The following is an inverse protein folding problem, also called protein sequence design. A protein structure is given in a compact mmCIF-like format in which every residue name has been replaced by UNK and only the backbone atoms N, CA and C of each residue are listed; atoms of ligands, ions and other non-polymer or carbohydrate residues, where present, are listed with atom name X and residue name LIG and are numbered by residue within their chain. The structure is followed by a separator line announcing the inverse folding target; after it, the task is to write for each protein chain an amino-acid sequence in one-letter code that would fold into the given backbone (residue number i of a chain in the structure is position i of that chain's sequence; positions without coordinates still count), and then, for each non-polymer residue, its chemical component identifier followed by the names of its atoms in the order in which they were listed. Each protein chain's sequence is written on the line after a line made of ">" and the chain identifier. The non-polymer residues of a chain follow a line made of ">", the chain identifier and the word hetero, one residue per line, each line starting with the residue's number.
data_IF_173694555151
#
_entry.id   IF_173694555151
#
_cell.length_a   1.000
_cell.length_b   1.000
_cell.length_c   1.000
_cell.angle_alpha   90.00
_cell.angle_beta   90.00
_cell.angle_gamma   90.00
#
_symmetry.space_group_name_H-M   'P 1'
#
loop_
_entity.id
_entity.type
_entity.pdbx_description
1 polymer ?
#
# COMPACT_ATOMS: atom_id res chain seq x y z
N UNK A 1 38.67 -42.22 39.16
CA UNK A 1 38.38 -40.97 40.57
C UNK A 1 38.43 -39.66 40.33
N UNK A 2 37.43 -39.39 39.35
CA UNK A 2 36.97 -38.40 40.12
C UNK A 2 37.53 -37.22 40.15
N UNK A 3 37.48 -36.01 40.26
CA UNK A 3 35.99 -34.97 39.85
C UNK A 3 35.99 -34.05 38.80
N UNK A 4 34.65 -33.58 38.89
CA UNK A 4 33.38 -32.75 37.70
C UNK A 4 33.61 -31.44 37.68
N UNK A 5 32.91 -30.99 36.54
CA UNK A 5 32.14 -30.06 36.23
C UNK A 5 32.01 -28.94 37.40
N UNK A 6 31.88 -27.55 36.85
CA UNK A 6 31.10 -26.34 37.19
C UNK A 6 31.12 -25.16 35.99
N UNK A 7 30.03 -25.36 34.69
CA UNK A 7 29.12 -24.31 34.45
C UNK A 7 29.60 -22.85 35.06
N UNK A 8 29.73 -22.22 34.34
CA UNK A 8 29.12 -20.94 33.55
C UNK A 8 29.73 -19.58 32.54
N UNK A 9 29.80 -19.32 31.22
CA UNK A 9 30.07 -18.70 30.63
C UNK A 9 28.68 -17.54 30.36
N UNK A 10 29.32 -16.40 30.27
CA UNK A 10 28.62 -15.01 29.82
C UNK A 10 28.55 -13.99 30.25
N UNK A 11 28.73 -13.51 29.07
CA UNK A 11 29.17 -11.57 29.65
C UNK A 11 30.69 -11.00 30.28
N UNK A 12 31.04 -10.69 28.79
CA UNK A 12 32.29 -9.74 28.54
C UNK A 12 32.78 -9.17 27.75
N UNK A 13 32.15 -8.42 27.06
CA UNK A 13 32.47 -7.28 26.23
C UNK A 13 31.30 -6.58 25.30
N UNK A 14 31.14 -5.16 26.05
CA UNK A 14 31.15 -4.02 25.28
C UNK A 14 31.62 -2.72 26.25
N UNK A 15 32.99 -2.16 26.00
CA UNK A 15 33.49 -1.21 26.40
C UNK A 15 34.26 -0.80 25.67
N UNK A 16 34.06 -0.34 24.82
CA UNK A 16 35.28 1.19 24.13
C UNK A 16 34.91 1.63 22.68
N UNK A 17 35.32 3.44 22.83
CA UNK A 17 35.68 3.76 21.89
C UNK A 17 34.50 4.49 21.05
N UNK A 18 34.03 6.31 21.70
CA UNK A 18 34.69 7.03 20.86
C UNK A 18 34.67 8.16 22.17
N UNK A 19 35.99 9.09 22.18
CA UNK A 19 36.27 10.24 22.94
C UNK A 19 36.31 11.50 22.07
N UNK A 20 35.31 12.20 22.02
CA UNK A 20 34.81 13.42 21.12
C UNK A 20 36.53 14.68 21.45
N UNK A 21 36.68 15.32 20.69
CA UNK A 21 37.63 16.76 20.91
C UNK A 21 36.86 17.82 20.39
N UNK A 22 36.19 18.80 20.47
CA UNK A 22 35.87 20.12 20.32
C UNK A 22 37.35 20.72 19.84
N UNK A 23 37.03 21.57 18.43
CA UNK A 23 37.80 22.71 18.21
C UNK A 23 37.27 23.66 17.42
N UNK A 24 36.70 25.40 18.40
CA UNK A 24 36.07 26.02 17.92
C UNK A 24 36.96 26.87 17.13
N UNK A 25 36.74 27.55 16.03
CA UNK A 25 37.50 28.30 14.94
C UNK A 25 36.85 29.04 13.85
N UNK A 26 36.73 30.07 13.99
CA UNK A 26 35.62 31.38 13.57
C UNK A 26 36.94 31.83 12.03
N UNK A 27 35.66 31.94 10.40
CA UNK A 27 36.28 32.82 9.65
C UNK A 27 37.03 32.01 8.30
N UNK A 28 36.18 31.66 7.59
CA UNK A 28 36.25 31.91 5.69
C UNK A 28 35.33 31.72 5.21
N UNK A 29 34.57 32.35 4.15
CA UNK A 29 34.06 32.03 2.91
C UNK A 29 34.49 31.66 1.95
N UNK A 30 34.44 29.87 1.34
CA UNK A 30 34.69 29.39 0.07
C UNK A 30 33.45 28.46 0.19
N UNK A 31 33.02 28.14 -0.82
CA UNK A 31 31.57 27.46 -1.25
C UNK A 31 32.48 25.80 -1.07
N UNK A 32 32.72 24.90 0.22
CA UNK A 32 33.29 24.20 0.20
C UNK A 32 32.12 22.81 -0.47
N UNK A 33 32.98 22.21 -1.62
CA UNK A 33 31.97 20.65 -2.04
C UNK A 33 31.77 19.79 -1.35
N UNK A 34 30.73 19.53 -0.32
CA UNK A 34 30.67 18.81 0.64
C UNK A 34 30.46 17.40 0.39
N UNK A 35 31.75 16.69 0.01
CA UNK A 35 32.27 15.46 0.36
C UNK A 35 31.73 15.08 1.76
N UNK A 36 31.34 14.17 1.86
CA UNK A 36 31.07 13.47 3.09
C UNK A 36 29.94 13.69 4.08
N UNK A 37 28.75 13.94 3.65
CA UNK A 37 27.47 13.43 4.85
C UNK A 37 27.33 12.42 5.12
N UNK A 38 27.09 12.52 6.65
CA UNK A 38 26.85 11.50 6.91
C UNK A 38 25.54 11.03 7.13
N UNK A 39 25.30 9.48 7.65
CA UNK A 39 23.70 9.28 7.03
C UNK A 39 23.55 8.16 8.30
N UNK A 40 22.03 8.14 8.64
CA UNK A 40 21.40 7.03 9.72
C UNK A 40 20.14 6.33 8.59
N UNK A 41 20.02 5.44 8.87
CA UNK A 41 19.42 4.15 8.83
C UNK A 41 18.38 3.87 9.96
N UNK A 42 17.10 4.00 9.91
CA UNK A 42 15.86 3.89 10.96
C UNK A 42 15.80 1.89 11.32
N UNK A 43 15.11 1.49 12.27
CA UNK A 43 14.98 0.05 12.19
C UNK A 43 13.70 -0.52 11.41
N UNK A 44 13.47 0.72 10.76
CA UNK A 44 12.18 0.70 9.86
C UNK A 44 12.76 0.82 8.39
N UNK A 45 13.93 1.00 8.20
CA UNK A 45 14.86 0.73 6.91
C UNK A 45 14.56 2.39 6.01
N UNK A 46 14.19 3.77 6.79
CA UNK A 46 13.90 4.54 6.20
C UNK A 46 15.63 5.40 6.52
N UNK A 47 15.90 5.69 5.15
CA UNK A 47 16.99 6.67 5.68
C UNK A 47 17.34 8.09 5.48
N UNK A 48 18.14 8.91 6.58
CA UNK A 48 18.11 10.30 6.30
C UNK A 48 19.59 10.75 6.10
N UNK A 49 19.96 11.83 5.59
CA UNK A 49 21.28 12.21 5.29
C UNK A 49 20.88 13.72 6.35
N UNK A 50 22.85 13.79 6.72
CA UNK A 50 22.82 15.09 7.87
C UNK A 50 24.21 14.97 8.01
N UNK A 51 24.47 15.25 9.66
CA UNK A 51 25.50 15.67 10.43
C UNK A 51 25.42 15.23 11.82
N UNK A 52 26.20 13.72 12.34
CA UNK A 52 25.94 13.50 13.27
C UNK A 52 26.86 15.15 14.26
N UNK A 53 25.92 15.64 15.35
CA UNK A 53 26.61 16.86 16.18
C UNK A 53 27.31 16.16 17.30
N UNK A 54 26.45 15.52 18.29
CA UNK A 54 26.94 14.91 19.48
C UNK A 54 26.14 13.68 19.98
N UNK A 55 26.97 12.97 20.21
CA UNK A 55 26.80 11.48 20.77
C UNK A 55 26.90 11.71 22.42
N UNK A 56 25.35 11.32 22.84
CA UNK A 56 25.28 11.04 24.38
C UNK A 56 25.43 9.69 24.63
N UNK A 57 26.25 8.94 24.45
CA UNK A 57 26.28 6.94 25.08
C UNK A 57 25.66 7.09 26.21
N UNK A 58 26.19 7.68 27.78
CA UNK A 58 25.59 7.57 28.86
C UNK A 58 23.54 7.54 28.70
N UNK A 59 23.30 8.21 27.86
CA UNK A 59 22.10 8.12 27.73
C UNK A 59 21.02 7.45 26.06
N UNK A 60 22.39 7.19 25.59
CA UNK A 60 21.59 6.11 24.18
C UNK A 60 21.54 6.74 22.87
N UNK A 61 21.43 8.40 22.97
CA UNK A 61 21.37 8.93 22.03
C UNK A 61 22.31 9.87 21.23
N UNK A 62 21.94 10.65 19.94
CA UNK A 62 22.30 11.54 19.32
C UNK A 62 22.09 12.84 18.78
N UNK A 63 22.82 13.75 18.80
CA UNK A 63 21.55 15.07 17.81
C UNK A 63 22.66 14.40 16.53
N UNK A 64 21.18 14.33 15.53
CA UNK A 64 21.46 14.57 14.37
C UNK A 64 21.03 16.35 13.63
N UNK A 65 21.87 16.73 13.07
CA UNK A 65 22.01 18.20 11.86
C UNK A 65 21.18 17.87 10.24
N UNK A 66 19.69 18.04 10.35
CA UNK A 66 19.83 18.23 8.62
C UNK A 66 19.18 19.46 8.04
N UNK A 67 19.95 19.87 7.28
CA UNK A 67 19.11 20.88 6.25
C UNK A 67 17.91 20.68 4.95
N UNK A 68 16.89 21.05 5.97
CA UNK A 68 15.72 21.18 5.13
C UNK A 68 15.70 22.46 4.66
N UNK A 69 14.99 22.68 3.15
CA UNK A 69 14.89 24.33 2.42
C UNK A 69 15.93 25.40 2.87
N UNK A 70 17.05 24.99 3.19
CA UNK A 70 17.76 26.00 3.61
C UNK A 70 17.70 26.06 4.58
N UNK A 71 17.36 25.46 6.16
CA UNK A 71 17.26 26.07 7.02
C UNK A 71 17.74 24.74 7.88
N UNK A 72 18.46 24.92 8.85
CA UNK A 72 19.60 24.01 9.67
C UNK A 72 18.29 23.45 10.71
N UNK A 73 17.97 22.15 11.23
CA UNK A 73 17.44 21.58 11.87
C UNK A 73 18.17 20.44 12.70
N UNK A 74 18.27 20.59 14.56
CA UNK A 74 19.20 19.69 14.89
C UNK A 74 17.48 18.99 15.61
N UNK A 75 18.04 17.46 15.62
CA UNK A 75 17.55 16.31 15.96
C UNK A 75 17.50 15.58 16.99
N UNK A 76 17.55 15.25 18.04
CA UNK A 76 17.68 14.00 19.05
C UNK A 76 17.41 12.82 18.22
N UNK A 77 18.17 11.75 18.68
CA UNK A 77 17.46 10.45 17.92
C UNK A 77 18.42 9.14 19.50
N UNK A 78 17.33 8.44 19.85
CA UNK A 78 17.64 7.76 20.73
C UNK A 78 18.11 6.10 20.10
N UNK A 79 19.18 5.57 20.64
CA UNK A 79 19.91 4.63 20.08
C UNK A 79 18.85 3.54 19.07
N UNK A 80 17.77 3.16 20.09
CA UNK A 80 17.06 1.85 20.12
C UNK A 80 16.24 1.99 19.25
N UNK A 81 15.79 3.45 18.23
CA UNK A 81 14.88 3.98 16.74
C UNK A 81 16.14 3.54 15.64
N UNK A 82 17.51 3.50 15.59
CA UNK A 82 18.38 3.79 14.38
C UNK A 82 18.67 2.27 14.67
N UNK A 83 18.96 1.86 13.55
CA UNK A 83 20.20 0.62 12.53
C UNK A 83 21.11 1.04 12.70
N UNK A 84 21.44 1.71 11.57
CA UNK A 84 22.91 1.88 11.07
C UNK A 84 23.21 3.99 11.49
N UNK A 85 24.40 4.63 12.21
CA UNK A 85 24.54 5.75 11.30
C UNK A 85 26.21 5.38 10.79
N UNK A 86 26.15 6.23 9.84
CA UNK A 86 27.37 6.42 9.01
C UNK A 86 28.16 7.71 8.97
N UNK A 87 29.24 7.61 9.87
CA UNK A 87 30.19 8.77 9.52
C UNK A 87 31.34 8.67 9.10
N UNK A 88 31.93 9.74 8.76
CA UNK A 88 33.31 9.67 7.85
C UNK A 88 33.20 8.48 6.82
N UNK A 89 32.77 8.21 6.08
CA UNK A 89 32.34 7.38 5.06
C UNK A 89 32.42 5.86 5.91
N UNK A 90 32.45 5.61 7.52
CA UNK A 90 32.25 4.35 7.85
C UNK A 90 30.48 4.31 8.55
N UNK A 91 29.83 2.79 8.71
CA UNK A 91 28.93 2.26 8.72
C UNK A 91 29.07 1.78 10.06
N UNK A 92 28.75 2.36 10.76
CA UNK A 92 27.96 2.15 12.91
C UNK A 92 26.75 1.60 13.02
N UNK A 93 26.69 -0.30 13.27
CA UNK A 93 25.81 -0.76 13.81
C UNK A 93 25.54 -0.27 14.85
N UNK A 94 24.23 0.97 15.33
CA UNK A 94 23.84 1.57 16.57
C UNK A 94 22.91 0.61 16.87
N UNK A 95 21.63 0.07 16.61
CA UNK A 95 21.43 -1.25 17.10
C UNK A 95 20.65 -1.92 15.88
N UNK A 96 21.30 -3.81 15.86
CA UNK A 96 20.92 -4.50 15.60
C UNK A 96 19.50 -5.09 14.79
N UNK A 97 19.05 -4.69 13.46
CA UNK A 97 18.21 -5.02 12.88
C UNK A 97 17.88 -6.89 13.89
N UNK A 98 16.94 -7.24 14.06
CA UNK A 98 16.64 -8.84 14.77
C UNK A 98 16.49 -9.44 13.49
N UNK A 99 17.47 -10.15 13.47
CA UNK A 99 18.05 -11.31 12.04
C UNK A 99 16.83 -11.48 12.06
N UNK A 100 16.33 -11.69 10.47
CA UNK A 100 15.36 -12.27 9.57
C UNK A 100 16.24 -13.96 9.24
N UNK A 101 16.16 -14.84 10.14
CA UNK A 101 17.24 -15.87 9.64
C UNK A 101 16.86 -16.41 8.43
N UNK A 102 17.47 -16.12 7.70
CA UNK A 102 18.12 -17.05 6.34
C UNK A 102 18.28 -17.86 6.81
N UNK A 103 17.24 -18.87 6.04
CA UNK A 103 17.88 -20.18 5.40
C UNK A 103 16.51 -20.49 4.52
N UNK A 104 17.47 -20.49 3.37
CA UNK A 104 17.17 -20.57 1.71
C UNK A 104 16.33 -22.70 1.69
N UNK A 105 14.76 -22.59 1.83
CA UNK A 105 14.38 -23.59 1.07
C UNK A 105 13.17 -22.68 0.20
N UNK A 106 12.77 -23.08 -0.82
CA UNK A 106 11.37 -22.84 -1.51
C UNK A 106 10.06 -22.97 -0.50
N UNK A 107 9.33 -21.56 -0.67
CA UNK A 107 8.54 -21.61 0.48
C UNK A 107 7.96 -20.45 1.84
N UNK A 108 8.75 -19.50 2.12
CA UNK A 108 8.96 -18.65 2.73
C UNK A 108 7.45 -17.70 2.14
N UNK A 109 6.44 -18.31 2.78
CA UNK A 109 5.29 -17.36 2.67
C UNK A 109 5.74 -15.65 4.00
N UNK A 110 5.81 -14.73 3.25
CA UNK A 110 5.82 -13.51 3.91
C UNK A 110 5.72 -13.82 5.38
N UNK A 111 6.30 -13.98 6.29
CA UNK A 111 5.62 -13.75 7.65
C UNK A 111 5.40 -12.75 8.23
N UNK A 112 4.15 -12.96 8.34
CA UNK A 112 3.09 -11.98 8.79
C UNK A 112 3.77 -11.14 9.70
N UNK A 113 3.95 -9.79 9.19
CA UNK A 113 4.47 -8.31 10.32
C UNK A 113 3.30 -8.33 11.32
N UNK A 114 3.74 -8.79 12.53
CA UNK A 114 2.82 -8.36 13.63
C UNK A 114 3.18 -7.46 14.35
N UNK A 115 2.42 -6.19 14.29
CA UNK A 115 2.87 -5.25 15.62
C UNK A 115 1.62 -4.95 16.39
N UNK A 116 2.04 -4.36 17.71
CA UNK A 116 1.24 -3.95 18.47
C UNK A 116 0.59 -2.59 18.12
N UNK A 117 -0.62 -2.31 18.72
CA UNK A 117 -1.65 -0.90 19.04
C UNK A 117 -0.32 0.24 18.85
N UNK A 118 0.64 0.15 19.79
CA UNK A 118 1.81 1.24 20.03
C UNK A 118 2.75 1.45 19.26
N UNK A 119 3.22 0.23 18.22
CA UNK A 119 3.67 0.18 17.52
C UNK A 119 3.32 0.28 16.30
N UNK A 120 2.20 0.39 15.69
CA UNK A 120 1.36 0.77 14.48
C UNK A 120 1.08 2.61 14.61
N UNK A 121 0.81 2.82 16.17
CA UNK A 121 0.43 4.32 16.15
C UNK A 121 2.00 5.25 16.19
N UNK A 122 3.18 4.48 17.00
CA UNK A 122 4.79 5.09 16.47
C UNK A 122 4.54 5.48 14.92
N UNK A 123 4.33 4.48 14.36
CA UNK A 123 4.24 4.31 12.63
C UNK A 123 3.83 5.20 12.10
N UNK A 124 2.87 5.76 12.35
CA UNK A 124 1.62 6.34 11.78
C UNK A 124 2.12 7.92 12.22
N UNK A 125 2.65 7.96 13.68
CA UNK A 125 3.00 9.38 13.79
C UNK A 125 4.00 9.72 13.36
N UNK A 126 5.45 8.84 12.95
CA UNK A 126 6.68 8.80 12.41
C UNK A 126 6.70 9.16 10.85
N UNK A 127 5.52 8.83 10.02
CA UNK A 127 5.49 8.62 8.35
C UNK A 127 4.12 10.42 8.56
N UNK A 128 3.58 10.77 9.52
CA UNK A 128 3.01 11.94 9.11
C UNK A 128 3.42 13.24 9.61
N UNK A 129 4.66 13.06 10.71
CA UNK A 129 5.38 14.08 11.25
C UNK A 129 6.46 14.64 10.10
N UNK A 130 6.58 13.40 8.88
CA UNK A 130 7.90 13.92 7.79
C UNK A 130 7.54 14.00 6.34
N UNK A 131 7.90 14.78 5.74
CA UNK A 131 7.80 14.98 4.59
C UNK A 131 7.84 13.05 3.44
N UNK A 132 7.72 13.24 2.76
CA UNK A 132 7.98 12.07 1.27
C UNK A 132 9.49 12.44 1.16
N UNK A 133 10.01 11.46 0.69
CA UNK A 133 11.70 12.11 -0.10
C UNK A 133 10.84 12.68 -1.45
N UNK A 134 10.82 12.62 -2.14
CA UNK A 134 10.01 13.40 -3.39
C UNK A 134 9.30 14.35 -2.94
N UNK A 135 9.36 15.13 -1.90
CA UNK A 135 8.49 16.26 -1.99
C UNK A 135 8.94 17.75 -2.19
N UNK A 136 9.95 18.03 -1.57
CA UNK A 136 11.01 19.07 -2.14
C UNK A 136 11.28 19.27 -3.20
N UNK A 137 11.42 18.21 -4.37
CA UNK A 137 11.76 18.16 -5.09
C UNK A 137 10.65 18.26 -6.31
N UNK A 138 9.45 17.65 -5.86
CA UNK A 138 8.30 18.12 -6.38
C UNK A 138 7.45 19.34 -7.11
N UNK A 139 7.67 19.39 -8.67
CA UNK A 139 6.97 21.00 -8.86
C UNK A 139 5.60 20.66 -9.01
N UNK A 140 4.79 21.42 -8.95
CA UNK A 140 3.31 21.36 -8.52
C UNK A 140 3.26 22.04 -10.07
N UNK A 141 2.15 21.10 -10.79
CA UNK A 141 1.43 21.17 -12.27
C UNK A 141 -0.47 21.09 -11.91
N UNK A 142 -0.87 22.23 -11.97
CA UNK A 142 -1.88 22.13 -11.97
C UNK A 142 -2.98 23.57 -12.94
N UNK A 143 -3.92 23.44 -13.58
CA UNK A 143 -4.30 24.78 -14.94
C UNK A 143 -4.52 25.86 -14.01
N UNK A 144 -4.24 26.96 -14.66
CA UNK A 144 -4.28 28.28 -13.91
C UNK A 144 -5.84 28.70 -13.77
N UNK A 145 -6.48 28.09 -14.31
CA UNK A 145 -7.81 27.98 -14.11
C UNK A 145 -8.61 27.40 -13.10
N UNK A 146 -8.11 26.45 -12.26
CA UNK A 146 -8.44 25.52 -11.79
C UNK A 146 -9.05 26.05 -10.13
N UNK A 147 -10.31 25.93 -10.00
CA UNK A 147 -10.91 26.50 -8.52
C UNK A 147 -10.27 25.92 -7.14
N UNK A 148 -9.12 26.29 -6.46
CA UNK A 148 -9.06 26.10 -5.51
C UNK A 148 -9.50 26.28 -4.51
N UNK A 149 -10.79 27.07 -4.50
CA UNK A 149 -11.56 27.00 -3.11
C UNK A 149 -12.46 25.59 -2.96
N UNK A 150 -12.47 24.69 -4.36
CA UNK A 150 -12.46 23.57 -4.13
C UNK A 150 -14.21 23.45 -4.16
N UNK A 151 -15.24 24.10 -4.65
CA UNK A 151 -16.60 23.49 -4.26
C UNK A 151 -16.92 21.98 -4.64
N UNK A 152 -17.57 21.65 -3.60
CA UNK A 152 -18.55 20.20 -3.57
C UNK A 152 -18.80 19.86 -4.78
N UNK A 153 -20.07 20.91 -5.42
CA UNK A 153 -21.00 20.60 -6.17
C UNK A 153 -20.43 22.09 -7.17
N UNK A 154 -19.47 21.06 -8.52
CA UNK A 154 -19.12 21.44 -9.11
C UNK A 154 -20.52 22.64 -10.17
N UNK A 155 -20.16 23.86 -10.74
CA UNK A 155 -21.08 24.32 -11.29
C UNK A 155 -20.90 24.11 -12.89
N UNK A 156 -21.72 23.65 -13.89
CA UNK A 156 -21.93 23.39 -15.23
C UNK A 156 -21.17 21.88 -15.20
N UNK A 157 -21.07 21.79 -16.87
CA UNK A 157 -20.72 20.34 -17.11
C UNK A 157 -19.27 19.82 -16.48
N UNK A 158 -19.04 18.73 -16.71
CA UNK A 158 -17.74 18.08 -16.16
C UNK A 158 -16.52 18.80 -16.96
N UNK A 159 -15.84 19.28 -16.29
CA UNK A 159 -14.26 20.05 -16.46
C UNK A 159 -13.25 20.11 -15.49
N UNK A 160 -12.27 18.99 -16.04
CA UNK A 160 -11.36 18.98 -14.90
C UNK A 160 -10.23 20.10 -15.22
N UNK A 161 -10.42 20.49 -15.83
CA UNK A 161 -9.93 22.41 -16.04
C UNK A 161 -9.90 23.48 -14.99
N UNK A 162 -11.07 23.09 -14.04
CA UNK A 162 -11.90 24.25 -13.25
C UNK A 162 -12.43 23.75 -11.84
N UNK A 163 -12.56 22.59 -11.97
CA UNK A 163 -12.76 21.85 -10.48
C UNK A 163 -12.22 20.80 -9.95
N UNK A 164 -11.28 20.92 -9.01
CA UNK A 164 -10.46 20.30 -8.32
C UNK A 164 -10.93 18.62 -8.10
N UNK A 165 -11.54 18.23 -8.08
CA UNK A 165 -12.04 16.71 -7.73
C UNK A 165 -12.27 15.92 -9.25
N UNK A 166 -12.48 16.74 -10.18
CA UNK A 166 -12.53 16.71 -11.49
C UNK A 166 -10.94 16.25 -12.28
N UNK A 167 -10.43 17.39 -11.56
CA UNK A 167 -8.86 17.21 -12.14
C UNK A 167 -7.71 15.85 -11.27
N UNK A 168 -8.30 15.97 -9.84
CA UNK A 168 -8.00 14.87 -9.56
C UNK A 168 -8.30 13.32 -10.44
N UNK A 169 -9.87 13.57 -10.14
CA UNK A 169 -10.35 12.30 -11.06
C UNK A 169 -9.93 11.69 -12.21
N UNK A 170 -9.47 12.91 -13.29
CA UNK A 170 -9.31 12.72 -14.74
C UNK A 170 -7.60 12.99 -14.84
N UNK A 171 -6.67 13.47 -14.54
CA UNK A 171 -5.84 13.84 -14.63
C UNK A 171 -4.61 13.61 -13.70
N UNK A 172 -5.03 13.05 -12.37
CA UNK A 172 -3.82 12.85 -11.40
C UNK A 172 -3.80 10.97 -11.02
N UNK A 173 -5.13 10.66 -10.81
CA UNK A 173 -5.39 9.16 -10.38
C UNK A 173 -4.93 8.71 -11.63
N UNK A 174 -5.25 8.93 -13.08
CA UNK A 174 -4.80 8.04 -14.32
C UNK A 174 -3.01 8.45 -14.38
N UNK A 175 -2.31 9.21 -13.89
CA UNK A 175 -1.40 9.83 -14.02
C UNK A 175 -0.08 9.21 -13.16
N UNK A 176 0.84 8.36 -12.95
CA UNK A 176 1.75 8.29 -12.27
C UNK A 176 3.01 9.13 -12.19
N UNK A 177 3.43 9.86 -12.53
CA UNK A 177 3.91 11.31 -12.82
C UNK A 177 3.60 12.31 -11.96
N UNK A 178 1.73 12.41 -12.05
CA UNK A 178 1.12 13.60 -11.67
C UNK A 178 0.47 13.15 -9.93
N UNK A 179 0.82 12.54 -9.47
CA UNK A 179 0.68 11.56 -8.24
C UNK A 179 1.86 12.69 -7.13
N UNK A 180 2.27 12.57 -7.06
CA UNK A 180 3.28 13.92 -6.27
C UNK A 180 2.81 15.18 -6.28
N UNK A 181 2.65 15.40 -7.26
CA UNK A 181 2.28 16.66 -7.91
C UNK A 181 0.60 17.12 -6.97
N UNK A 182 -0.19 15.57 -7.27
CA UNK A 182 -1.31 16.07 -7.16
C UNK A 182 -1.91 15.51 -5.13
N UNK A 183 -1.07 15.19 -4.88
CA UNK A 183 -0.62 15.10 -3.36
C UNK A 183 -0.36 16.16 -2.78
N UNK A 184 1.04 16.91 -3.53
CA UNK A 184 1.30 18.35 -2.71
C UNK A 184 0.25 19.13 -3.14
N UNK A 185 -0.68 19.31 -3.80
CA UNK A 185 -1.56 20.01 -4.41
C UNK A 185 -2.77 19.91 -3.20
N UNK A 186 -3.05 19.14 -2.65
CA UNK A 186 -4.43 18.87 -2.05
C UNK A 186 -3.52 19.07 -0.43
N UNK A 187 -2.47 18.93 0.12
CA UNK A 187 -2.10 19.31 1.19
C UNK A 187 -1.78 21.20 0.95
N UNK A 188 -1.58 22.13 0.02
CA UNK A 188 -1.51 23.46 -0.23
C UNK A 188 -2.77 23.80 0.57
N UNK A 189 -3.81 22.91 -0.25
CA UNK A 189 -5.53 23.30 -0.20
C UNK A 189 -5.82 22.82 1.60
N UNK A 190 -5.34 21.80 2.20
CA UNK A 190 -5.70 21.29 3.54
C UNK A 190 -4.83 22.54 4.57
N UNK A 191 -3.43 23.34 4.01
CA UNK A 191 -3.34 23.96 4.69
C UNK A 191 -3.65 25.75 4.74
N UNK A 192 -3.90 26.03 3.45
CA UNK A 192 -4.44 26.87 3.60
C UNK A 192 -6.34 26.97 4.05
N UNK A 193 -7.00 26.10 4.05
CA UNK A 193 -8.39 25.37 4.55
C UNK A 193 -8.72 25.01 5.82
N UNK A 194 -7.68 25.31 6.91
CA UNK A 194 -7.54 24.53 7.96
C UNK A 194 -8.83 25.23 9.26
N UNK A 195 -9.08 26.19 9.12
CA UNK A 195 -10.00 26.95 10.25
C UNK A 195 -11.65 26.63 9.29
N UNK A 196 -11.85 25.93 8.20
CA UNK A 196 -12.81 25.89 7.51
C UNK A 196 -13.31 23.90 8.02
N UNK A 197 -13.44 23.65 9.13
CA UNK A 197 -14.12 22.00 9.60
C UNK A 197 -14.18 21.48 8.31
N UNK A 198 -15.23 21.38 7.59
CA UNK A 198 -15.74 20.78 6.13
C UNK A 198 -14.78 20.40 5.33
N UNK A 199 -14.28 21.54 5.30
CA UNK A 199 -13.11 21.32 3.74
C UNK A 199 -12.13 20.78 4.75
N UNK A 200 -11.31 21.29 5.73
CA UNK A 200 -10.49 20.76 6.39
C UNK A 200 -10.58 19.04 6.49
N UNK A 201 -11.70 18.53 6.66
CA UNK A 201 -11.92 17.05 7.04
C UNK A 201 -11.80 16.29 5.67
N UNK A 202 -12.42 17.21 4.77
CA UNK A 202 -12.31 16.96 3.36
C UNK A 202 -10.55 16.22 2.71
N UNK A 203 -10.05 17.48 2.87
CA UNK A 203 -9.24 17.77 2.39
C UNK A 203 -8.01 16.62 3.24
N UNK A 204 -8.04 16.37 4.24
CA UNK A 204 -7.42 14.90 5.20
C UNK A 204 -8.09 13.94 4.59
N UNK A 205 -9.15 13.57 4.40
CA UNK A 205 -9.71 12.41 4.04
C UNK A 205 -9.35 11.77 2.51
N UNK A 206 -9.34 13.18 1.20
CA UNK A 206 -8.46 12.85 0.12
C UNK A 206 -7.18 12.70 0.03
N UNK A 207 -6.26 13.60 1.30
CA UNK A 207 -4.98 12.89 1.52
C UNK A 207 -4.77 11.27 1.97
N UNK A 208 -5.47 11.15 3.10
CA UNK A 208 -5.24 9.65 3.31
C UNK A 208 -5.63 8.49 1.98
N UNK A 209 -6.51 9.07 1.02
CA UNK A 209 -7.25 8.03 0.54
C UNK A 209 -6.39 8.54 -0.85
N UNK A 210 -5.63 9.26 -1.25
CA UNK A 210 -4.32 9.26 -2.59
C UNK A 210 -3.24 8.75 -1.42
N UNK A 211 -2.41 8.77 -0.24
CA UNK A 211 -1.27 8.03 0.02
C UNK A 211 -1.75 6.47 -0.26
N UNK A 212 -3.29 6.13 0.30
CA UNK A 212 -3.60 4.95 -0.31
C UNK A 212 -3.63 4.15 -1.24
N UNK A 213 -4.53 5.09 -2.11
CA UNK A 213 -4.57 4.63 -3.02
C UNK A 213 -3.49 4.35 -4.34
N UNK A 214 -2.68 5.81 -4.40
CA UNK A 214 -1.47 6.25 -5.14
C UNK A 214 -0.15 5.74 -5.03
N UNK A 215 0.09 5.97 -3.58
CA UNK A 215 1.29 5.14 -3.27
C UNK A 215 1.54 4.01 -2.44
N UNK A 216 0.55 3.79 -2.05
CA UNK A 216 0.35 2.38 -0.76
C UNK A 216 1.25 3.12 0.21
N UNK A 217 1.35 3.92 0.81
CA UNK A 217 1.85 4.35 1.83
C UNK A 217 0.85 4.26 3.05
N UNK A 218 0.99 3.58 3.55
CA UNK A 218 -0.37 2.97 4.70
C UNK A 218 -0.13 3.64 5.75
N UNK A 219 0.82 4.24 6.25
CA UNK A 219 1.18 4.60 7.77
C UNK A 219 0.76 6.39 7.18
N UNK A 220 1.01 6.92 6.39
CA UNK A 220 0.42 7.99 6.09
C UNK A 220 -0.66 8.59 5.41
N UNK A 221 -1.66 7.46 4.68
CA UNK A 221 -2.70 7.04 4.66
C UNK A 221 -3.14 6.75 6.15
N UNK A 222 -3.23 6.05 7.11
CA UNK A 222 -3.81 6.18 8.42
C UNK A 222 -3.38 7.19 8.92
N UNK A 223 -2.83 8.05 8.88
CA UNK A 223 -2.21 9.44 9.44
C UNK A 223 -3.36 10.52 9.37
N UNK A 224 -3.45 10.57 7.80
CA UNK A 224 -4.53 11.84 7.53
C UNK A 224 -6.28 11.19 7.51
N UNK A 225 -6.14 9.81 7.77
CA UNK A 225 -7.52 9.57 7.81
C UNK A 225 -7.81 9.72 9.75
N UNK A 226 -7.49 9.19 10.21
CA UNK A 226 -7.11 9.71 11.96
C UNK A 226 -7.63 11.00 12.18
N UNK A 227 -6.96 11.41 11.28
CA UNK A 227 -7.06 13.02 11.73
C UNK A 227 -8.30 13.57 10.84
N UNK A 228 -8.48 12.96 9.95
CA UNK A 228 -9.85 13.20 9.16
C UNK A 228 -11.32 12.68 9.95
N UNK A 229 -10.82 11.94 11.12
CA UNK A 229 -11.59 11.39 12.25
C UNK A 229 -13.24 10.48 11.26
N UNK A 230 -12.31 9.30 10.63
CA UNK A 230 -12.94 8.17 9.78
C UNK A 230 -13.68 7.96 10.59
N UNK A 231 -14.81 7.48 10.40
CA UNK A 231 -15.43 7.07 11.34
C UNK A 231 -16.01 5.55 11.05
N UNK A 232 -16.17 4.36 12.04
CA UNK A 232 -16.52 3.27 11.91
C UNK A 232 -17.70 2.60 11.01
N UNK A 233 -17.56 1.66 9.65
CA UNK A 233 -18.34 1.57 8.69
C UNK A 233 -18.47 2.36 7.96
N UNK A 234 -17.55 3.63 8.21
CA UNK A 234 -18.43 4.39 6.65
C UNK A 234 -17.06 4.06 5.60
N UNK A 235 -17.90 4.70 4.23
CA UNK A 235 -16.86 3.80 3.17
C UNK A 235 -15.41 4.00 3.40
N UNK A 236 -14.74 5.27 3.87
CA UNK A 236 -13.16 4.94 4.00
C UNK A 236 -12.51 4.35 5.28
N UNK A 237 -13.54 3.57 6.03
CA UNK A 237 -13.10 2.88 7.56
C UNK A 237 -12.65 1.53 7.03
N UNK A 238 -12.80 1.15 5.72
CA UNK A 238 -12.34 0.18 4.70
C UNK A 238 -10.85 0.45 4.68
N UNK A 239 -10.52 1.62 4.08
CA UNK A 239 -9.05 2.00 3.54
C UNK A 239 -8.37 2.33 5.13
N UNK A 240 -8.81 2.83 6.22
CA UNK A 240 -8.20 2.45 7.55
C UNK A 240 -7.95 1.45 7.87
N UNK A 241 -9.09 0.44 8.04
CA UNK A 241 -8.88 -0.44 8.61
C UNK A 241 -7.53 -1.44 7.93
N UNK A 242 -7.59 -1.53 6.55
CA UNK A 242 -6.54 -2.33 5.49
C UNK A 242 -5.57 -1.24 6.06
N UNK A 243 -4.88 -0.34 5.91
CA UNK A 243 -3.59 0.44 6.42
C UNK A 243 -3.14 -0.20 8.00
N UNK A 244 -3.83 -0.07 8.56
CA UNK A 244 -4.06 -1.02 10.13
C UNK A 244 -3.21 -2.57 9.67
N UNK A 245 -4.20 -3.08 8.95
CA UNK A 245 -3.52 -4.91 8.45
C UNK A 245 -2.24 -4.53 7.94
N UNK A 246 -1.76 -3.80 7.05
CA UNK A 246 -0.80 -3.27 6.33
C UNK A 246 0.52 -3.03 6.97
N UNK A 247 0.30 -2.21 8.02
CA UNK A 247 0.90 -1.63 9.03
C UNK A 247 1.70 -3.16 10.27
N UNK A 248 0.54 -3.86 9.98
CA UNK A 248 0.65 -5.51 11.01
C UNK A 248 -0.36 -5.52 12.16
N UNK A 249 -1.30 -4.75 12.27
CA UNK A 249 -2.39 -5.25 13.27
C UNK A 249 -3.78 -5.00 12.42
N UNK A 250 -3.92 -6.35 12.28
CA UNK A 250 -4.94 -6.91 12.33
C UNK A 250 -6.35 -6.71 13.32
N UNK A 251 -6.06 -6.38 14.55
CA UNK A 251 -6.92 -6.48 15.65
C UNK A 251 -7.76 -4.99 15.71
N UNK A 252 -6.38 -3.77 15.09
CA UNK A 252 -6.91 -2.24 14.96
C UNK A 252 -8.13 -2.69 13.31
N UNK A 253 -7.71 -3.12 12.68
CA UNK A 253 -8.22 -3.47 11.80
C UNK A 253 -9.62 -3.85 11.65
N UNK A 254 -9.61 -4.71 12.23
CA UNK A 254 -11.11 -5.32 12.55
C UNK A 254 -11.78 -5.08 13.84
N UNK A 255 -11.02 -3.64 14.21
CA UNK A 255 -12.27 -3.22 15.00
C UNK A 255 -12.41 -1.52 14.36
N UNK A 256 -11.80 -1.33 13.35
CA UNK A 256 -12.51 0.02 12.18
C UNK A 256 -13.89 -0.57 11.50
N UNK A 257 -13.72 -2.41 11.49
CA UNK A 257 -14.96 -3.13 10.63
C UNK A 257 -15.89 -3.44 11.89
N UNK A 258 -15.70 -3.24 13.01
CA UNK A 258 -16.76 -3.89 13.85
C UNK A 258 -18.08 -2.85 13.99
N UNK A 259 -19.23 -2.26 12.94
CA UNK A 259 -20.14 -1.60 13.14
C UNK A 259 -21.32 -2.37 12.58
N UNK A 260 -22.52 -2.18 13.41
CA UNK A 260 -24.05 -2.30 13.11
C UNK A 260 -23.85 -1.64 11.73
N UNK A 261 -23.72 -0.62 10.96
CA UNK A 261 -23.83 -0.33 9.82
C UNK A 261 -22.49 -0.71 8.88
N UNK A 262 -22.42 -1.39 7.96
CA UNK A 262 -21.07 -1.79 7.46
C UNK A 262 -21.13 -1.83 5.67
N UNK A 263 -19.71 -0.86 4.95
CA UNK A 263 -19.99 -0.92 3.56
C UNK A 263 -19.46 -2.55 3.14
N UNK A 264 -20.10 -3.24 2.19
CA UNK A 264 -20.25 -4.08 1.68
C UNK A 264 -18.96 -4.40 1.71
N UNK A 265 -17.80 -3.88 1.27
CA UNK A 265 -16.62 -4.15 0.82
C UNK A 265 -16.11 -5.07 2.19
N UNK A 266 -16.59 -4.59 3.19
CA UNK A 266 -16.23 -5.11 4.53
C UNK A 266 -15.67 -6.84 3.91
N UNK A 267 -16.62 -6.98 2.93
CA UNK A 267 -16.81 -8.83 3.15
C UNK A 267 -15.26 -8.80 2.38
N UNK A 268 -15.17 -8.17 1.48
CA UNK A 268 -13.36 -8.65 0.68
C UNK A 268 -12.41 -8.58 1.82
N UNK A 269 -12.27 -7.61 2.35
CA UNK A 269 -11.41 -7.10 3.14
C UNK A 269 -11.34 -8.47 4.64
N UNK A 270 -12.41 -8.80 5.17
CA UNK A 270 -12.16 -9.77 5.87
C UNK A 270 -11.15 -11.17 4.83
N UNK A 271 -11.90 -11.45 3.64
CA UNK A 271 -10.96 -12.64 2.97
C UNK A 271 -9.65 -12.28 2.88
N UNK A 272 -9.25 -10.97 2.35
CA UNK A 272 -7.71 -10.43 2.41
C UNK A 272 -6.80 -10.86 3.30
N UNK A 273 -7.69 -10.67 4.86
CA UNK A 273 -6.88 -11.18 5.87
C UNK A 273 -6.66 -12.28 6.21
N UNK A 274 -7.51 -13.46 5.34
CA UNK A 274 -7.41 -14.75 5.48
C UNK A 274 -8.70 -15.39 6.56
N UNK A 275 -9.72 -14.35 6.95
CA UNK A 275 -10.83 -14.47 7.80
C UNK A 275 -12.01 -14.52 6.63
N UNK A 276 -11.71 -15.64 5.86
CA UNK A 276 -12.77 -16.33 5.15
C UNK A 276 -14.22 -16.44 5.74
N UNK A 277 -14.33 -17.10 6.69
CA UNK A 277 -15.16 -17.46 7.79
C UNK A 277 -16.51 -16.00 7.88
N UNK A 278 -15.54 -14.90 8.27
CA UNK A 278 -16.06 -13.93 9.01
C UNK A 278 -16.63 -13.27 7.58
N UNK A 279 -16.31 -13.35 6.52
CA UNK A 279 -16.44 -13.24 5.34
C UNK A 279 -18.23 -13.59 4.65
N UNK A 280 -18.22 -15.09 4.82
CA UNK A 280 -19.34 -16.00 4.59
C UNK A 280 -19.94 -15.35 5.70
N UNK A 281 -20.21 -15.03 7.32
CA UNK A 281 -21.31 -14.47 7.52
C UNK A 281 -21.59 -13.39 7.68
N UNK A 282 -20.75 -11.84 7.14
CA UNK A 282 -21.04 -10.75 6.83
C UNK A 282 -21.96 -10.88 5.69
N UNK A 283 -21.48 -11.56 4.56
CA UNK A 283 -22.71 -11.67 3.40
C UNK A 283 -24.27 -12.32 3.82
N UNK A 284 -23.74 -12.90 4.79
CA UNK A 284 -25.45 -13.72 5.01
C UNK A 284 -26.21 -12.67 5.98
N UNK A 285 -25.45 -12.00 6.86
CA UNK A 285 -26.05 -10.85 7.56
C UNK A 285 -26.84 -9.78 6.54
N UNK A 286 -26.00 -9.32 5.83
CA UNK A 286 -26.46 -8.27 4.62
C UNK A 286 -27.68 -8.98 3.97
N UNK A 287 -27.84 -9.96 3.70
CA UNK A 287 -28.60 -10.71 3.09
C UNK A 287 -30.12 -10.81 3.94
N UNK A 288 -29.42 -11.50 5.49
CA UNK A 288 -30.85 -11.66 6.46
C UNK A 288 -31.27 -9.68 6.53
N UNK A 289 -30.70 -9.10 6.71
CA UNK A 289 -30.67 -7.65 6.77
C UNK A 289 -31.95 -6.95 5.27
N UNK A 290 -31.90 -7.80 4.31
CA UNK A 290 -32.54 -7.27 3.18
C UNK A 290 -31.98 -6.98 2.34
N UNK A 291 -31.01 -6.43 2.62
CA UNK A 291 -29.97 -6.14 0.97
C UNK A 291 -30.05 -7.59 0.19
N UNK A 292 -30.15 -6.62 -1.50
CA UNK A 292 -30.38 -7.55 -2.54
C UNK A 292 -29.18 -7.07 -3.34
N UNK A 293 -27.98 -6.16 -3.14
CA UNK A 293 -27.18 -5.71 -4.04
C UNK A 293 -26.30 -6.92 -4.02
N UNK A 294 -25.88 -7.15 -5.73
CA UNK A 294 -25.26 -8.44 -6.18
C UNK A 294 -23.63 -8.18 -5.83
N UNK A 295 -22.97 -6.87 -5.72
CA UNK A 295 -22.04 -6.81 -5.08
C UNK A 295 -21.22 -7.81 -3.57
N UNK A 296 -22.42 -8.46 -2.71
CA UNK A 296 -22.09 -9.25 -1.73
C UNK A 296 -21.71 -10.02 -2.18
N UNK A 297 -22.11 -10.89 -3.31
CA UNK A 297 -21.66 -12.08 -3.42
C UNK A 297 -20.75 -12.25 -4.46
N UNK A 298 -20.64 -10.94 -5.24
CA UNK A 298 -19.28 -10.53 -6.25
C UNK A 298 -18.16 -10.73 -4.72
N UNK A 299 -18.14 -10.06 -3.86
CA UNK A 299 -16.98 -9.56 -2.74
C UNK A 299 -16.85 -10.99 -2.52
N UNK A 300 -18.22 -11.60 -1.57
CA UNK A 300 -18.19 -13.21 -1.33
C UNK A 300 -16.92 -14.03 -2.24
N UNK A 301 -17.31 -14.66 -3.49
CA UNK A 301 -16.60 -15.22 -4.16
C UNK A 301 -15.19 -14.95 -4.46
N UNK A 302 -15.23 -13.41 -4.59
CA UNK A 302 -13.56 -13.02 -4.54
C UNK A 302 -12.73 -13.49 -3.34
N UNK A 303 -13.19 -13.09 -1.75
CA UNK A 303 -12.63 -13.17 -0.94
C UNK A 303 -12.20 -15.10 -0.59
N UNK A 304 -13.50 -15.93 -0.61
CA UNK A 304 -13.31 -17.03 -1.04
C UNK A 304 -12.32 -17.84 -1.75
N UNK A 305 -12.09 -17.26 -3.02
CA UNK A 305 -11.72 -17.59 -3.91
C UNK A 305 -9.71 -17.53 -3.77
N UNK A 306 -9.53 -15.89 -2.90
CA UNK A 306 -8.43 -15.64 -2.63
C UNK A 306 -7.86 -16.53 -1.11
N UNK A 307 -9.00 -17.17 -0.80
CA UNK A 307 -8.83 -18.18 0.52
C UNK A 307 -8.80 -19.72 -0.22
N UNK A 308 -8.97 -19.87 -1.20
CA UNK A 308 -8.50 -21.74 -1.85
C UNK A 308 -9.85 -22.34 -2.06
N UNK A 309 -10.90 -21.11 -1.51
CA UNK A 309 -12.65 -21.87 -1.00
C UNK A 309 -12.86 -21.79 -2.65
N UNK A 310 -12.39 -22.78 -3.51
CA UNK A 310 -12.53 -22.39 -4.98
C UNK A 310 -14.54 -22.82 -5.58
N UNK A 311 -14.73 -24.01 -4.64
CA UNK A 311 -16.33 -24.70 -5.38
C UNK A 311 -17.34 -23.43 -4.98
N UNK A 312 -17.10 -22.86 -3.57
CA UNK A 312 -18.02 -21.95 -2.68
C UNK A 312 -18.07 -20.40 -3.59
N UNK A 313 -16.60 -20.18 -4.00
CA UNK A 313 -16.68 -19.27 -4.68
C UNK A 313 -17.45 -19.08 -5.91
N UNK A 314 -17.36 -20.04 -6.85
CA UNK A 314 -17.91 -20.02 -8.02
C UNK A 314 -19.56 -20.43 -7.80
N UNK A 315 -19.92 -20.85 -6.60
CA UNK A 315 -21.64 -20.71 -6.00
C UNK A 315 -21.69 -19.57 -6.51
N UNK A 316 -20.63 -18.49 -5.46
CA UNK A 316 -21.03 -16.69 -5.41
C UNK A 316 -21.09 -16.15 -6.26
N UNK A 317 -20.05 -16.34 -7.15
CA UNK A 317 -20.29 -15.77 -9.02
C UNK A 317 -20.93 -16.22 -9.26
N UNK A 318 -21.76 -17.38 -9.53
CA UNK A 318 -23.22 -17.95 -10.26
C UNK A 318 -24.25 -17.03 -10.06
N UNK A 319 -24.65 -17.07 -8.28
CA UNK A 319 -25.14 -15.94 -7.84
C UNK A 319 -25.86 -14.74 -8.06
N UNK A 320 -24.08 -14.08 -8.67
CA UNK A 320 -24.00 -12.77 -9.54
C UNK A 320 -24.70 -13.10 -10.81
N UNK A 321 -24.68 -13.92 -11.11
CA UNK A 321 -25.08 -14.05 -12.76
C UNK A 321 -26.47 -14.05 -12.66
N UNK A 322 -27.67 -14.97 -12.10
CA UNK A 322 -28.94 -15.03 -12.26
C UNK A 322 -29.52 -13.73 -11.22
N UNK A 323 -28.32 -12.59 -10.26
CA UNK A 323 -29.43 -11.80 -9.91
C UNK A 323 -30.10 -10.79 -11.22
N UNK A 324 -31.35 -10.51 -10.56
CA UNK A 324 -31.83 -9.10 -11.17
C UNK A 324 -31.56 -8.06 -11.03
N UNK A 325 -31.16 -7.55 -9.32
CA UNK A 325 -31.19 -6.59 -8.73
C UNK A 325 -30.28 -5.51 -9.01
N UNK A 326 -29.56 -5.27 -10.20
CA UNK A 326 -29.21 -4.22 -10.49
C UNK A 326 -29.08 -3.22 -10.65
N UNK A 327 -28.51 -2.16 -10.38
CA UNK A 327 -29.21 -0.43 -10.89
C UNK A 327 -29.30 0.15 -12.15
N UNK A 328 -28.99 -0.77 -13.33
CA UNK A 328 -29.37 -0.56 -14.38
C UNK A 328 -29.19 -2.00 -15.26
N UNK A 329 -29.23 -2.07 -16.59
CA UNK A 329 -28.63 -3.31 -17.61
C UNK A 329 -27.32 -2.83 -17.70
N UNK A 330 -26.99 -1.93 -18.09
CA UNK A 330 -25.37 -1.95 -18.49
C UNK A 330 -24.49 -1.77 -17.47
N UNK A 331 -24.55 -1.36 -15.91
CA UNK A 331 -23.99 -2.05 -15.00
C UNK A 331 -24.14 -3.07 -14.83
N UNK A 332 -25.28 -4.12 -14.69
CA UNK A 332 -25.62 -5.81 -14.41
C UNK A 332 -24.52 -6.53 -15.83
N UNK A 333 -24.80 -5.66 -17.08
CA UNK A 333 -24.21 -6.87 -17.87
C UNK A 333 -22.69 -7.26 -17.83
N UNK A 334 -21.88 -5.46 -17.17
CA UNK A 334 -20.67 -5.67 -16.55
C UNK A 334 -20.23 -6.25 -15.78
N UNK A 335 -20.99 -6.37 -14.04
CA UNK A 335 -21.07 -7.20 -12.61
C UNK A 335 -21.33 -8.71 -13.24
N UNK A 336 -21.87 -8.94 -14.36
CA UNK A 336 -21.71 -10.49 -14.36
C UNK A 336 -20.95 -11.09 -15.33
N UNK A 337 -20.45 -10.37 -16.17
CA UNK A 337 -19.36 -10.06 -17.36
C UNK A 337 -17.92 -10.57 -16.78
N UNK A 338 -17.80 -9.69 -15.24
CA UNK A 338 -16.97 -10.12 -14.21
C UNK A 338 -16.76 -11.63 -13.59
N UNK A 339 -18.27 -11.68 -13.26
CA UNK A 339 -18.23 -12.60 -12.32
C UNK A 339 -18.01 -14.15 -13.39
N UNK A 340 -18.49 -14.17 -14.39
CA UNK A 340 -18.26 -15.17 -15.58
C UNK A 340 -16.29 -15.04 -16.03
N UNK A 341 -15.69 -14.44 -16.06
CA UNK A 341 -14.16 -13.84 -16.14
C UNK A 341 -13.99 -14.42 -14.84
N UNK A 342 -14.13 -14.34 -13.78
CA UNK A 342 -13.51 -15.10 -12.24
C UNK A 342 -14.05 -16.68 -12.33
N UNK A 343 -15.22 -17.28 -12.84
CA UNK A 343 -15.54 -18.69 -12.84
C UNK A 343 -14.37 -18.83 -14.11
N UNK A 344 -14.14 -18.47 -15.34
CA UNK A 344 -13.47 -19.52 -16.29
C UNK A 344 -11.99 -19.17 -15.57
N UNK A 345 -11.57 -17.97 -14.98
CA UNK A 345 -10.09 -18.09 -14.74
C UNK A 345 -10.20 -19.11 -13.58
N UNK A 346 -10.83 -19.01 -12.68
CA UNK A 346 -10.85 -20.81 -11.83
C UNK A 346 -10.67 -21.78 -12.88
N UNK A 347 -11.43 -22.20 -13.77
CA UNK A 347 -11.64 -23.40 -14.15
C UNK A 347 -10.00 -23.86 -15.14
N UNK A 348 -9.82 -22.38 -15.36
CA UNK A 348 -8.15 -22.30 -16.40
C UNK A 348 -6.79 -22.63 -14.98
N UNK A 349 -7.25 -22.57 -13.93
CA UNK A 349 -6.12 -22.36 -12.98
C UNK A 349 -4.98 -23.69 -13.39
N UNK A 350 -5.30 -24.93 -13.38
CA UNK A 350 -4.81 -25.85 -13.55
C UNK A 350 -3.38 -25.09 -14.86
N UNK A 351 -4.32 -25.22 -15.87
CA UNK A 351 -3.51 -25.03 -17.05
C UNK A 351 -2.42 -23.41 -17.05
N UNK A 352 -2.59 -22.86 -15.87
CA UNK A 352 -2.64 -21.54 -15.82
C UNK A 352 -0.86 -21.44 -15.02
N UNK A 353 -0.83 -23.34 -14.61
CA UNK A 353 0.48 -23.46 -13.89
C UNK A 353 1.78 -23.19 -15.03
N UNK A 354 2.80 -22.10 -14.84
CA UNK A 354 3.97 -21.55 -15.62
C UNK A 354 4.96 -22.97 -15.99
N UNK A 355 4.93 -23.46 -14.97
CA UNK A 355 5.51 -24.89 -15.40
C UNK A 355 5.14 -25.82 -16.59
N UNK A 356 4.41 -25.69 -16.64
CA UNK A 356 3.07 -26.53 -17.38
C UNK A 356 3.06 -25.97 -19.10
N UNK A 357 3.47 -24.47 -19.24
CA UNK A 357 3.13 -23.01 -20.33
C UNK A 357 4.42 -23.75 -21.02
N UNK A 358 4.10 -23.75 -22.32
CA UNK A 358 5.10 -23.70 -23.25
C UNK A 358 5.72 -22.08 -23.43
N UNK A 359 6.78 -22.55 -23.63
CA UNK A 359 8.04 -20.63 -24.22
C UNK A 359 7.25 -20.13 -25.12
N UNK A 360 7.24 -19.02 -24.68
CA UNK A 360 5.99 -17.81 -25.95
C UNK A 360 5.86 -16.34 -25.37
N UNK A 361 5.16 -16.13 -26.06
CA UNK A 361 4.10 -14.75 -25.30
C UNK A 361 2.36 -15.07 -26.00
N UNK A 362 1.84 -14.44 -24.74
CA UNK A 362 0.41 -15.15 -25.03
C UNK A 362 -0.43 -13.65 -24.60
N UNK A 363 -1.22 -13.67 -25.38
CA UNK A 363 -2.35 -12.72 -25.16
C UNK A 363 -4.02 -12.60 -24.56
N UNK A 364 -4.44 -12.60 -23.34
CA UNK A 364 -5.87 -12.19 -23.54
C UNK A 364 -6.19 -11.03 -22.94
N UNK A 365 -7.78 -10.99 -22.50
CA UNK A 365 -8.44 -10.20 -21.99
C UNK A 365 -9.13 -10.23 -20.95
N UNK A 366 -9.79 -9.47 -20.06
CA UNK A 366 -10.65 -9.81 -19.67
C UNK A 366 -11.24 -8.51 -19.21
N UNK A 367 -12.85 -8.24 -18.66
CA UNK A 367 -13.66 -7.33 -18.00
C UNK A 367 -13.05 -6.41 -17.28
N UNK A 368 -12.54 -4.99 -17.34
CA UNK A 368 -11.98 -4.13 -16.30
C UNK A 368 -13.37 -3.16 -15.52
N UNK A 369 -12.63 -2.00 -15.05
CA UNK A 369 -13.68 -1.07 -14.81
C UNK A 369 -14.16 -0.17 -15.45
N UNK A 370 -13.29 0.62 -16.61
CA UNK A 370 -13.93 1.03 -17.80
C UNK A 370 -14.54 0.38 -18.90
N UNK A 371 -13.32 -0.77 -19.49
CA UNK A 371 -13.53 -1.33 -20.39
C UNK A 371 -13.26 -2.37 -20.30
N UNK A 372 -12.72 -3.55 -21.32
CA UNK A 372 -11.90 -5.04 -21.48
C UNK A 372 -9.93 -4.25 -21.14
N UNK A 373 -9.35 -5.13 -20.15
CA UNK A 373 -7.97 -5.09 -20.20
C UNK A 373 -7.28 -5.82 -20.83
N UNK A 374 -6.75 -6.25 -21.08
CA UNK A 374 -5.59 -6.75 -21.79
C UNK A 374 -4.40 -6.64 -21.62
N UNK A 375 -3.67 -8.12 -21.25
CA UNK A 375 -2.30 -8.71 -20.28
C UNK A 375 -1.49 -9.37 -21.99
N UNK A 376 -0.45 -9.32 -21.70
CA UNK A 376 0.66 -9.67 -22.16
C UNK A 376 1.25 -10.76 -21.24
N UNK A 377 1.61 -12.05 -21.57
CA UNK A 377 2.69 -12.84 -20.81
C UNK A 377 3.65 -13.72 -21.56
N UNK A 378 4.57 -13.24 -21.27
CA UNK A 378 5.91 -13.80 -21.89
C UNK A 378 6.38 -14.83 -20.50
N UNK A 379 6.46 -16.28 -21.13
CA UNK A 379 6.91 -17.53 -20.77
C UNK A 379 8.25 -18.53 -21.41
N UNK A 380 9.22 -18.25 -20.78
CA UNK A 380 10.65 -18.51 -21.37
C UNK A 380 10.95 -19.91 -20.03
N UNK A 381 11.64 -20.99 -20.63
CA UNK A 381 11.91 -22.15 -18.95
C UNK A 381 11.01 -22.70 -17.80
N UNK A 382 10.21 -22.46 -18.26
CA UNK A 382 9.16 -22.78 -17.57
C UNK A 382 8.68 -21.95 -16.39
N UNK A 383 9.21 -20.22 -16.48
CA UNK A 383 9.14 -19.08 -15.35
C UNK A 383 8.23 -17.98 -16.20
N UNK A 384 7.62 -16.66 -15.59
CA UNK A 384 7.09 -16.01 -15.99
C UNK A 384 8.38 -14.65 -16.28
N UNK A 385 8.67 -14.61 -17.23
CA UNK A 385 9.42 -13.53 -17.78
C UNK A 385 8.96 -12.12 -17.59
N UNK A 386 8.12 -11.83 -18.17
CA UNK A 386 7.17 -10.72 -17.97
C UNK A 386 5.53 -10.92 -17.87
N UNK A 387 5.35 -9.64 -17.22
CA UNK A 387 3.35 -9.89 -17.07
C UNK A 387 3.04 -8.07 -17.40
N UNK A 388 2.59 -7.80 -18.92
CA UNK A 388 2.42 -6.29 -19.22
C UNK A 388 0.84 -6.10 -19.50
N UNK A 389 0.20 -5.40 -19.15
CA UNK A 389 -1.25 -4.63 -19.55
C UNK A 389 -0.68 -3.84 -20.96
N UNK A 390 -1.08 -4.59 -21.79
CA UNK A 390 -1.05 -3.92 -22.95
C UNK A 390 -1.82 -2.92 -23.67
N UNK A 391 -3.34 -3.23 -23.44
CA UNK A 391 -4.32 -2.40 -23.65
C UNK A 391 -5.38 -2.04 -22.44
N UNK A 392 -5.61 -0.48 -21.88
CA UNK A 392 -6.73 -0.41 -20.90
C UNK A 392 -7.39 1.04 -21.30
N UNK A 393 -8.21 1.34 -20.58
CA UNK A 393 -9.16 2.64 -20.21
C UNK A 393 -9.49 3.07 -18.83
N UNK A 394 -8.47 1.73 -18.05
CA UNK A 394 -9.36 2.07 -16.52
C UNK A 394 -8.34 3.63 -16.58
N UNK A 395 -9.15 4.30 -15.41
CA UNK A 395 -9.17 5.38 -14.81
C UNK A 395 -9.22 5.39 -13.23
N UNK A 396 -9.31 4.14 -12.70
CA UNK A 396 -8.93 3.81 -10.94
C UNK A 396 -7.57 3.75 -10.81
N UNK A 397 -6.56 4.25 -9.86
CA UNK A 397 -5.45 4.17 -9.78
C UNK A 397 -4.46 3.07 -10.65
N UNK A 398 -3.55 3.72 -11.42
CA UNK A 398 -2.24 3.08 -12.36
C UNK A 398 -2.03 2.12 -11.44
N UNK A 399 -1.52 2.46 -10.16
CA UNK A 399 -0.76 1.70 -9.05
C UNK A 399 -1.30 0.42 -8.71
N UNK A 400 -2.72 -0.21 -9.26
CA UNK A 400 -3.15 -1.63 -9.12
C UNK A 400 -2.60 -2.19 -10.23
N UNK A 401 -2.28 -1.58 -11.46
CA UNK A 401 -1.97 -2.32 -12.84
C UNK A 401 -0.16 -2.79 -12.78
N UNK A 402 0.30 -1.35 -12.13
CA UNK A 402 2.22 -2.06 -11.09
C UNK A 402 2.09 -2.84 -10.29
N UNK A 403 1.39 -2.78 -9.13
CA UNK A 403 1.01 -3.44 -7.77
C UNK A 403 0.59 -4.80 -8.20
N UNK A 404 -0.09 -5.09 -9.58
CA UNK A 404 -1.09 -6.50 -9.40
C UNK A 404 0.19 -7.55 -10.23
N UNK A 405 0.59 -6.90 -11.22
CA UNK A 405 1.89 -7.29 -12.58
C UNK A 405 3.00 -7.69 -11.97
N UNK A 406 3.51 -7.03 -10.60
CA UNK A 406 4.52 -6.98 -9.62
C UNK A 406 4.31 -8.09 -9.15
N UNK A 407 3.14 -8.08 -8.10
CA UNK A 407 2.88 -9.47 -7.31
C UNK A 407 2.84 -11.17 -8.11
N UNK A 408 2.23 -10.59 -9.44
CA UNK A 408 2.21 -12.36 -10.31
C UNK A 408 3.80 -12.07 -11.02
N UNK A 409 4.33 -10.98 -10.92
CA UNK A 409 5.94 -11.74 -11.25
C UNK A 409 6.55 -12.07 -10.18
N UNK A 410 5.93 -11.54 -8.76
CA UNK A 410 7.26 -12.22 -7.95
C UNK A 410 6.79 -13.51 -7.24
N UNK A 411 5.22 -13.78 -7.50
CA UNK A 411 4.74 -15.06 -6.96
C UNK A 411 4.55 -16.24 -7.86
N UNK A 412 5.26 -15.96 -9.28
CA UNK A 412 5.14 -16.79 -10.83
C UNK A 412 4.15 -17.43 -10.28
N UNK A 413 2.12 -16.98 -10.35
CA UNK A 413 1.16 -17.09 -10.29
C UNK A 413 0.48 -16.49 -10.36
N UNK A 414 -0.86 -16.55 -10.44
CA UNK A 414 -2.09 -15.73 -10.52
C UNK A 414 -2.98 -15.75 -8.78
N UNK A 415 -2.52 -17.29 -8.57
CA UNK A 415 -3.13 -17.41 -7.03
C UNK A 415 -2.41 -16.59 -5.88
N UNK A 416 -2.76 -16.33 -4.90
CA UNK A 416 -2.77 -15.69 -4.06
C UNK A 416 -2.21 -14.24 -3.82
N UNK A 417 -2.91 -13.72 -5.26
CA UNK A 417 -2.60 -12.01 -5.66
C UNK A 417 -3.41 -11.78 -4.66
N UNK A 418 -3.24 -10.23 -4.29
CA UNK A 418 -4.28 -9.42 -3.49
C UNK A 418 -4.65 -8.33 -4.26
N UNK A 419 -5.89 -8.06 -4.22
CA UNK A 419 -6.43 -7.05 -5.09
C UNK A 419 -6.75 -5.62 -4.83
N UNK A 420 -6.30 -4.69 -5.78
CA UNK A 420 -6.10 -3.37 -4.63
C UNK A 420 -7.50 -2.67 -4.15
N UNK A 421 -7.49 -2.40 -2.80
CA UNK A 421 -8.41 -1.74 -2.97
C UNK A 421 -9.09 -0.31 -3.09
N UNK A 422 -9.86 -0.39 -3.30
CA UNK A 422 -10.52 0.88 -4.24
C UNK A 422 -10.04 0.74 -6.00
N UNK A 423 -9.10 -0.26 -6.44
CA UNK A 423 -8.96 -0.47 -7.60
C UNK A 423 -9.34 -2.46 -7.62
N UNK A 424 -9.84 -3.07 -7.12
CA UNK A 424 -10.27 -4.31 -7.22
C UNK A 424 -10.54 -5.17 -8.55
N UNK A 425 -11.36 -4.34 -9.61
CA UNK A 425 -12.04 -4.57 -10.46
C UNK A 425 -10.93 -4.35 -11.53
N UNK A 426 -9.98 -3.83 -11.78
CA UNK A 426 -8.88 -3.67 -12.60
C UNK A 426 -8.09 -4.42 -11.96
N UNK A 427 -7.73 -4.89 -10.66
CA UNK A 427 -6.72 -6.25 -9.80
C UNK A 427 -7.05 -7.28 -10.79
N UNK A 428 -8.56 -7.83 -10.31
CA UNK A 428 -9.12 -8.82 -10.88
C UNK A 428 -9.34 -9.10 -12.37
N UNK A 429 -9.24 -7.79 -13.14
CA UNK A 429 -8.82 -7.73 -14.93
C UNK A 429 -7.63 -8.33 -14.96
N UNK A 430 -6.76 -7.81 -14.64
CA UNK A 430 -5.11 -8.11 -14.60
C UNK A 430 -4.65 -9.82 -14.54
N UNK A 431 -5.33 -10.65 -12.93
CA UNK A 431 -5.59 -11.77 -12.75
C UNK A 431 -6.30 -12.35 -13.64
N UNK A 432 -7.19 -12.68 -14.15
CA UNK A 432 -7.86 -13.43 -14.93
C UNK A 432 -7.57 -13.06 -16.02
N UNK A 433 -7.52 -12.07 -16.86
CA UNK A 433 -6.48 -11.88 -18.37
C UNK A 433 -5.03 -12.96 -18.49
N UNK A 434 -4.35 -13.00 -17.12
CA UNK A 434 -3.22 -13.90 -16.97
C UNK A 434 -3.18 -15.18 -16.97
N UNK A 435 -4.66 -15.28 -16.45
CA UNK A 435 -4.51 -16.60 -16.33
C UNK A 435 -4.63 -17.54 -17.31
N UNK A 436 -6.72 -16.87 -18.07
CA UNK A 436 -6.40 -17.05 -19.73
C UNK A 436 -5.35 -16.83 -20.61
N UNK A 437 -4.15 -16.07 -20.47
CA UNK A 437 -3.19 -16.09 -21.36
C UNK A 437 -2.23 -17.18 -21.40
N UNK A 438 -1.93 -17.34 -20.03
CA UNK A 438 -1.43 -18.71 -19.51
C UNK A 438 -1.78 -20.41 -20.07
N UNK A 439 -2.71 -19.97 -19.43
CA UNK A 439 -3.74 -21.49 -20.72
C UNK A 439 -3.90 -21.55 -21.96
N UNK A 440 -3.73 -20.59 -22.97
CA UNK A 440 -3.67 -20.76 -24.37
C UNK A 440 -2.07 -21.06 -24.53
N UNK A 441 -1.48 -20.91 -23.47
CA UNK A 441 -0.09 -21.55 -23.99
C UNK A 441 0.28 -23.47 -23.21
N UNK A 442 -0.70 -23.71 -22.63
CA UNK A 442 -0.53 -25.18 -21.59
C UNK A 442 -0.50 -26.18 -22.68
N UNK A 443 0.43 -26.72 -21.85
CA UNK A 443 1.26 -28.42 -22.81
C UNK A 443 0.01 -29.37 -23.13
#
# INVERSE_FOLDING_TARGET
>A
MQEPCEMTSRVKMISALLAIVLLVGFISLIPRSVKGQDAIEFLNGVKMQGMVKEIRNDKREFDFEVVIGGKTFLRTYAFDKVHTVTMKNQRHVVTAKKAATNSGVAGAADQELVRSRAEVQQAIASAGDSFPDWWEETKLEYPASLDLNWPLKPVGNWNSQRNMGQFIWDVVNPNPRRWNAGIKLVFQQWQAQKSDSEKNRRNMTTLGSMFFNLKQDYARAAYWFERAGIQKGSGQSVKLAESYWRLGSKPMAIEMVTNRTLPVSVIKLHGDMGNYQSSVKLANSFKKGGSTNPLIDMFLGDALRHNGQIGPAIAAYERVISSTAFKNDNYGKKVKARARDSIEAIRLLSAANVANVRDGAYRSVSTGYVSAVEVEVKVAGGRLTSVEVVRHSEKQFYSSIEDTTAQIMKHQSVQGIDGTTGATITSQAIINATAKALAKGAK
#
